data_IF_021755854266
#
_entry.id   IF_021755854266
#
_cell.length_a   1.000
_cell.length_b   1.000
_cell.length_c   1.000
_cell.angle_alpha   90.00
_cell.angle_beta   90.00
_cell.angle_gamma   90.00
#
_symmetry.space_group_name_H-M   'P 1'
#
loop_
_entity.id
_entity.type
_entity.pdbx_description
1 polymer ?
#
# COMPACT_ATOMS: atom_id res chain seq x y z
N UNK A 1 72.75 -4.85 38.31
CA UNK A 1 71.62 -4.93 37.38
C UNK A 1 70.49 -5.26 37.17
N UNK A 2 69.92 -4.26 37.68
CA UNK A 2 67.83 -4.81 37.84
C UNK A 2 67.31 -5.29 36.85
N UNK A 3 66.38 -6.57 36.79
CA UNK A 3 65.69 -6.74 35.75
C UNK A 3 64.18 -5.82 35.31
N UNK A 4 64.16 -5.06 34.73
CA UNK A 4 62.79 -4.42 34.51
C UNK A 4 61.35 -5.12 34.10
N UNK A 5 60.46 -5.03 34.84
CA UNK A 5 59.26 -6.02 35.06
C UNK A 5 58.37 -4.80 33.99
N UNK A 6 58.12 -5.57 33.02
CA UNK A 6 56.92 -5.05 31.56
C UNK A 6 55.63 -5.74 32.03
N UNK A 7 55.01 -4.54 32.52
CA UNK A 7 53.30 -4.47 32.68
C UNK A 7 52.88 -4.67 31.68
N UNK A 8 52.30 -5.97 30.45
CA UNK A 8 51.32 -5.92 29.63
C UNK A 8 50.05 -5.11 30.23
N UNK A 9 49.89 -4.16 29.42
CA UNK A 9 48.35 -3.15 29.66
C UNK A 9 47.63 -4.02 28.36
N UNK A 10 46.44 -5.17 28.99
CA UNK A 10 46.00 -5.26 27.40
C UNK A 10 44.65 -4.53 27.60
N UNK A 11 44.89 -3.92 26.60
CA UNK A 11 43.23 -2.66 26.08
C UNK A 11 42.16 -3.31 25.62
N UNK A 12 41.51 -4.10 25.88
CA UNK A 12 40.46 -4.24 25.39
C UNK A 12 39.27 -3.10 24.77
N UNK A 13 39.87 -3.52 23.19
CA UNK A 13 38.79 -2.30 22.47
C UNK A 13 37.55 -2.59 22.67
N UNK A 14 36.80 -2.32 23.38
CA UNK A 14 35.68 -2.35 23.30
C UNK A 14 35.49 -1.29 22.18
N UNK A 15 34.75 -1.64 20.96
CA UNK A 15 34.10 -1.16 19.52
C UNK A 15 33.32 -0.62 19.70
N UNK A 16 32.82 0.57 20.53
CA UNK A 16 31.54 1.18 20.80
C UNK A 16 31.11 1.33 19.36
N UNK A 17 30.23 0.67 19.22
CA UNK A 17 29.00 0.89 17.64
C UNK A 17 27.96 1.74 18.12
N UNK A 18 28.22 3.03 17.86
CA UNK A 18 27.34 3.46 17.93
C UNK A 18 26.27 3.23 16.70
N UNK A 19 25.12 2.49 17.64
CA UNK A 19 24.05 2.96 16.45
C UNK A 19 23.74 3.86 16.08
N UNK A 20 23.83 4.54 15.13
CA UNK A 20 22.96 5.44 14.38
C UNK A 20 21.46 5.08 14.27
N UNK A 21 21.08 5.75 14.82
CA UNK A 21 19.47 5.17 15.36
C UNK A 21 19.28 5.95 14.06
N UNK A 22 18.59 5.06 12.75
CA UNK A 22 17.86 5.30 11.73
C UNK A 22 18.63 4.87 10.48
N UNK A 23 19.63 4.25 10.34
CA UNK A 23 20.46 4.40 9.21
C UNK A 23 20.67 2.93 8.69
N UNK A 24 20.14 2.39 7.65
CA UNK A 24 19.62 0.51 7.31
C UNK A 24 21.46 0.23 7.30
N UNK A 25 21.33 -0.69 7.96
CA UNK A 25 22.73 -1.76 8.06
C UNK A 25 23.15 -2.10 6.43
N UNK A 26 24.54 -1.98 6.37
CA UNK A 26 24.67 -2.46 4.83
C UNK A 26 24.52 -3.71 4.26
N UNK A 27 24.63 -4.43 4.81
CA UNK A 27 23.24 -6.08 4.24
C UNK A 27 22.15 -5.68 4.02
N UNK A 28 21.33 -4.78 4.77
CA UNK A 28 19.90 -4.58 4.48
C UNK A 28 19.81 -3.74 2.72
N UNK A 29 20.89 -3.03 2.95
CA UNK A 29 20.94 -1.81 1.83
C UNK A 29 20.79 -2.96 0.74
N UNK A 30 22.25 -3.74 0.69
CA UNK A 30 23.25 -4.77 -0.19
C UNK A 30 21.43 -5.66 -0.98
N UNK A 31 20.56 -6.11 0.11
CA UNK A 31 19.49 -6.80 -0.06
C UNK A 31 18.37 -6.14 -0.59
N UNK A 32 18.13 -4.94 -0.09
CA UNK A 32 17.41 -3.93 -1.08
C UNK A 32 17.62 -3.55 -2.19
N UNK A 33 19.12 -3.53 -2.57
CA UNK A 33 19.48 -3.55 -4.10
C UNK A 33 18.94 -5.05 -4.77
N UNK A 34 19.36 -5.99 -4.02
CA UNK A 34 19.50 -7.54 -4.80
C UNK A 34 17.95 -7.69 -5.19
N UNK A 35 17.04 -7.45 -4.48
CA UNK A 35 15.66 -7.60 -4.60
C UNK A 35 14.65 -6.57 -5.39
N UNK A 36 15.76 -5.32 -5.62
CA UNK A 36 15.09 -3.82 -6.53
C UNK A 36 14.01 -4.48 -7.76
N UNK A 37 12.56 -4.45 -7.52
CA UNK A 37 11.97 -4.32 -8.52
C UNK A 37 12.01 -3.56 -10.13
N UNK A 38 11.91 -4.25 -11.15
CA UNK A 38 11.81 -3.55 -12.29
C UNK A 38 9.75 -3.13 -12.39
N UNK A 39 9.47 -1.92 -12.22
CA UNK A 39 7.97 -1.84 -12.30
C UNK A 39 7.79 -1.27 -13.87
N UNK A 40 7.03 -2.07 -14.86
CA UNK A 40 6.53 -2.25 -15.99
C UNK A 40 5.22 -1.58 -16.05
N UNK A 41 5.29 -0.09 -16.79
CA UNK A 41 3.82 0.28 -16.90
C UNK A 41 3.02 -0.04 -17.92
N UNK A 42 2.07 -0.45 -18.13
CA UNK A 42 1.12 -0.56 -19.24
C UNK A 42 1.46 0.15 -20.43
N UNK A 43 1.41 -0.24 -21.84
CA UNK A 43 2.12 0.55 -22.85
C UNK A 43 1.25 1.72 -23.36
N UNK A 44 0.26 1.99 -22.83
CA UNK A 44 -0.45 3.18 -22.86
C UNK A 44 -0.19 4.30 -21.67
N UNK A 45 0.20 4.18 -20.48
CA UNK A 45 0.16 4.53 -19.27
C UNK A 45 0.68 5.91 -19.71
N UNK A 46 0.49 7.25 -18.78
CA UNK A 46 0.70 8.68 -19.03
C UNK A 46 1.19 9.22 -17.65
N UNK A 47 0.63 8.79 -16.73
CA UNK A 47 0.91 8.96 -15.37
C UNK A 47 2.35 8.30 -14.66
N UNK A 48 3.20 9.12 -14.56
CA UNK A 48 4.47 8.35 -13.82
C UNK A 48 4.67 8.36 -12.60
N UNK A 49 5.53 7.58 -11.83
CA UNK A 49 5.88 7.87 -10.84
C UNK A 49 6.47 9.31 -10.36
N UNK A 50 6.60 9.77 -9.22
CA UNK A 50 7.52 10.79 -9.04
C UNK A 50 8.57 10.88 -7.55
N UNK A 51 8.91 11.82 -7.34
CA UNK A 51 9.31 11.84 -5.95
C UNK A 51 8.33 12.91 -5.34
N UNK A 52 8.31 12.86 -4.22
CA UNK A 52 7.67 13.28 -2.94
C UNK A 52 7.75 14.84 -3.31
N UNK A 53 9.39 15.10 -3.40
CA UNK A 53 9.54 16.88 -3.69
C UNK A 53 9.49 17.25 -5.05
N UNK A 54 8.96 16.36 -6.05
CA UNK A 54 8.37 16.57 -7.05
C UNK A 54 6.63 17.46 -6.97
N UNK A 55 6.19 16.22 -6.37
CA UNK A 55 4.95 16.37 -6.19
C UNK A 55 4.19 18.05 -5.14
N UNK A 56 4.94 17.84 -4.22
CA UNK A 56 4.84 18.79 -3.15
C UNK A 56 5.79 20.28 -3.78
N UNK A 57 6.50 20.28 -5.00
CA UNK A 57 6.62 21.41 -5.38
C UNK A 57 5.88 22.16 -6.63
N UNK A 58 4.61 20.85 -7.01
CA UNK A 58 3.46 21.26 -7.57
C UNK A 58 2.17 22.33 -7.01
N UNK A 59 1.53 22.77 -7.89
CA UNK A 59 0.71 24.18 -7.53
C UNK A 59 -0.57 23.04 -6.19
N UNK A 60 0.09 22.30 -5.28
CA UNK A 60 -0.77 21.75 -4.12
C UNK A 60 -0.70 22.81 -3.13
N UNK A 61 -1.86 22.59 -2.09
CA UNK A 61 -1.52 23.14 -0.88
C UNK A 61 -2.68 22.49 0.54
N UNK A 62 -2.72 22.47 1.86
CA UNK A 62 -3.38 21.65 2.43
C UNK A 62 -4.80 22.55 2.71
N UNK A 63 -5.59 21.64 2.58
CA UNK A 63 -6.96 21.68 2.89
C UNK A 63 -7.57 21.09 4.30
N UNK A 64 -8.42 21.78 4.86
CA UNK A 64 -9.59 20.85 5.89
C UNK A 64 -10.79 20.75 5.04
N UNK A 65 -11.88 20.16 5.86
CA UNK A 65 -13.15 20.16 5.65
C UNK A 65 -13.80 21.69 5.39
N UNK A 66 -13.10 22.94 5.51
CA UNK A 66 -13.43 24.18 6.23
C UNK A 66 -13.31 24.95 4.70
N UNK A 67 -11.87 24.10 4.19
CA UNK A 67 -11.93 24.80 2.70
C UNK A 67 -9.69 24.79 2.84
N UNK A 68 -9.12 25.58 2.59
CA UNK A 68 -7.78 26.18 2.36
C UNK A 68 -7.22 25.97 4.22
N UNK A 69 -6.55 25.66 4.62
CA UNK A 69 -5.95 25.25 5.70
C UNK A 69 -5.21 26.43 6.28
N UNK A 70 -5.80 27.60 7.14
CA UNK A 70 -5.12 28.80 7.56
C UNK A 70 -3.55 28.30 8.04
N UNK A 71 -2.96 29.34 8.27
CA UNK A 71 -1.27 29.12 8.44
C UNK A 71 -0.43 27.78 7.93
N UNK A 72 -0.86 27.41 7.00
CA UNK A 72 -0.33 25.81 6.79
C UNK A 72 0.96 26.17 5.95
N UNK A 73 1.99 26.25 5.70
CA UNK A 73 3.22 26.42 5.29
C UNK A 73 3.00 26.62 3.87
N UNK A 74 3.67 26.98 2.74
CA UNK A 74 3.57 27.54 1.48
C UNK A 74 4.81 28.08 0.86
N UNK A 75 5.60 27.49 0.25
CA UNK A 75 5.52 25.71 -0.63
C UNK A 75 5.35 24.86 0.46
N UNK A 76 4.70 23.82 0.26
CA UNK A 76 4.99 22.33 0.67
C UNK A 76 6.31 21.76 0.63
N UNK A 77 6.71 21.52 1.22
CA UNK A 77 8.32 20.59 1.33
C UNK A 77 7.88 19.53 2.10
N UNK A 78 8.94 18.13 1.89
CA UNK A 78 8.95 17.46 2.96
C UNK A 78 9.19 17.93 4.19
N UNK A 79 10.18 18.66 4.50
CA UNK A 79 10.82 19.58 5.92
C UNK A 79 9.63 19.79 6.58
N UNK A 80 8.55 20.38 5.92
CA UNK A 80 7.59 21.44 7.04
C UNK A 80 6.20 20.91 6.45
N UNK A 81 5.93 19.30 5.87
CA UNK A 81 4.61 18.58 5.35
C UNK A 81 4.28 18.57 7.20
N UNK A 82 5.02 17.96 7.98
CA UNK A 82 4.67 17.29 9.30
C UNK A 82 4.49 18.72 10.18
N UNK A 83 4.85 20.08 10.02
CA UNK A 83 4.78 21.13 11.55
C UNK A 83 3.49 21.38 11.46
N UNK A 84 2.36 20.90 10.75
CA UNK A 84 0.81 21.12 10.76
C UNK A 84 0.17 20.62 12.13
N UNK A 85 -0.58 21.16 12.70
CA UNK A 85 -1.20 20.93 13.86
C UNK A 85 -1.48 19.41 13.96
N UNK A 86 -1.14 17.99 14.88
CA UNK A 86 -1.50 16.77 14.74
C UNK A 86 -1.14 16.09 13.93
N UNK A 87 0.44 16.72 12.94
CA UNK A 87 0.84 16.17 11.95
C UNK A 87 0.00 16.13 10.61
N UNK A 88 -1.27 17.20 10.49
CA UNK A 88 -1.89 17.15 9.31
C UNK A 88 -3.72 16.37 9.35
N UNK A 89 -3.35 15.66 10.43
CA UNK A 89 -4.48 14.72 10.71
C UNK A 89 -5.77 15.38 9.86
N UNK A 90 -6.42 14.87 9.31
CA UNK A 90 -8.01 15.22 8.57
C UNK A 90 -7.38 16.49 7.65
N UNK A 91 -5.81 16.60 7.10
CA UNK A 91 -5.76 17.76 6.09
C UNK A 91 -6.04 16.78 5.03
N UNK A 92 -5.57 17.14 3.84
CA UNK A 92 -5.95 17.17 2.32
C UNK A 92 -4.55 17.78 1.51
N UNK A 93 -3.95 17.18 0.86
CA UNK A 93 -3.11 17.79 0.09
C UNK A 93 -3.40 17.89 -1.12
N UNK A 94 -4.09 19.27 -1.67
CA UNK A 94 -5.45 19.30 -2.64
C UNK A 94 -4.95 20.29 -3.78
N UNK A 95 -5.06 20.11 -5.15
CA UNK A 95 -4.89 21.07 -6.38
C UNK A 95 -6.16 20.85 -7.50
N UNK A 96 -5.77 21.80 -8.24
CA UNK A 96 -7.22 21.74 -8.85
C UNK A 96 -6.93 20.50 -10.32
N UNK A 97 -7.49 19.20 -10.56
CA UNK A 97 -6.96 17.90 -11.31
C UNK A 97 -7.32 18.54 -12.40
N UNK A 98 -8.35 19.32 -13.03
CA UNK A 98 -8.72 19.37 -14.56
C UNK A 98 -7.50 20.71 -15.08
N UNK A 99 -6.90 21.62 -14.44
CA UNK A 99 -6.24 22.42 -15.03
C UNK A 99 -4.68 21.73 -14.66
N UNK A 100 -4.33 20.40 -14.31
CA UNK A 100 -2.97 19.99 -13.88
C UNK A 100 -3.22 18.46 -14.10
N UNK A 101 -4.10 18.16 -14.39
CA UNK A 101 -4.01 16.51 -15.78
C UNK A 101 -3.08 16.38 -16.50
N UNK A 102 -2.92 17.57 -17.67
CA UNK A 102 -1.83 17.37 -18.38
C UNK A 102 -0.06 17.78 -18.12
N UNK A 103 -0.10 18.18 -16.64
CA UNK A 103 1.16 19.14 -16.36
C UNK A 103 1.33 17.86 -15.15
N UNK A 104 2.02 18.33 -13.76
CA UNK A 104 2.90 18.20 -12.37
C UNK A 104 1.76 16.70 -12.49
N UNK A 105 0.56 16.39 -12.50
CA UNK A 105 -0.03 15.50 -12.52
C UNK A 105 0.39 13.95 -13.29
N UNK A 106 1.15 14.67 -14.36
CA UNK A 106 1.90 13.61 -15.09
C UNK A 106 2.83 12.80 -14.54
N UNK A 107 2.95 13.43 -13.44
CA UNK A 107 4.70 12.93 -12.83
C UNK A 107 5.80 12.98 -13.28
N UNK A 108 6.60 12.33 -13.52
CA UNK A 108 7.95 11.77 -14.04
C UNK A 108 8.68 10.94 -14.67
N UNK A 109 8.62 10.62 -15.87
CA UNK A 109 8.63 9.85 -16.88
C UNK A 109 9.97 9.16 -16.52
N UNK A 110 10.12 8.06 -15.92
CA UNK A 110 11.62 7.20 -15.78
C UNK A 110 12.92 6.81 -17.42
N UNK A 111 11.98 7.71 -18.25
CA UNK A 111 13.12 7.17 -19.60
C UNK A 111 13.81 8.77 -19.59
N UNK A 112 13.40 9.83 -19.05
CA UNK A 112 13.56 11.09 -19.01
C UNK A 112 13.80 11.79 -18.12
N UNK A 113 13.80 11.26 -16.90
CA UNK A 113 13.65 11.76 -15.40
C UNK A 113 13.60 10.74 -14.58
N UNK A 114 13.82 10.86 -13.03
CA UNK A 114 14.64 10.03 -11.70
C UNK A 114 13.40 10.19 -10.84
N UNK A 115 12.80 9.56 -11.43
CA UNK A 115 11.20 9.47 -9.94
C UNK A 115 12.25 8.20 -8.93
N UNK A 116 11.99 8.57 -7.44
CA UNK A 116 12.06 7.52 -6.45
C UNK A 116 11.23 6.68 -6.20
N UNK A 117 11.91 5.26 -5.48
CA UNK A 117 11.01 4.10 -5.18
C UNK A 117 11.31 4.57 -3.75
N UNK A 118 10.65 4.21 -2.40
CA UNK A 118 10.86 4.27 -1.24
C UNK A 118 10.99 2.89 -0.46
N UNK A 119 11.74 2.68 0.21
CA UNK A 119 12.04 0.67 0.26
C UNK A 119 11.83 0.99 1.64
N UNK A 120 10.91 0.34 2.60
CA UNK A 120 11.01 0.29 3.78
C UNK A 120 11.88 -0.89 3.96
N UNK A 121 12.61 -1.51 4.78
CA UNK A 121 13.35 -2.54 5.56
C UNK A 121 12.56 -2.64 6.72
N UNK A 122 12.54 -4.13 6.67
CA UNK A 122 11.39 -4.84 8.35
C UNK A 122 12.46 -5.32 8.83
N UNK A 123 13.14 -5.17 9.22
CA UNK A 123 14.04 -7.11 9.70
C UNK A 123 13.06 -7.68 10.80
N UNK A 124 13.03 -8.47 10.97
CA UNK A 124 12.27 -9.55 11.78
C UNK A 124 12.99 -10.92 12.20
N UNK A 125 12.28 -11.69 13.17
CA UNK A 125 12.92 -12.78 13.88
C UNK A 125 13.43 -13.80 12.79
N UNK A 126 13.81 -14.63 13.30
CA UNK A 126 14.50 -15.85 12.55
C UNK A 126 15.27 -15.55 10.93
N UNK A 127 15.61 -14.45 11.08
CA UNK A 127 16.88 -14.06 9.76
C UNK A 127 15.65 -13.58 8.45
N UNK A 128 14.15 -13.20 8.72
CA UNK A 128 13.56 -12.88 8.13
C UNK A 128 13.39 -11.37 7.85
N UNK A 129 13.50 -10.58 6.23
CA UNK A 129 13.39 -9.05 5.99
C UNK A 129 12.32 -9.01 5.33
N UNK A 130 11.10 -8.30 5.33
CA UNK A 130 10.30 -7.73 4.14
C UNK A 130 10.98 -6.31 3.61
N UNK A 131 11.37 -6.24 2.29
CA UNK A 131 11.26 -5.25 1.52
C UNK A 131 10.40 -4.73 1.14
N UNK A 132 9.23 -3.36 1.25
CA UNK A 132 8.40 -3.14 0.85
C UNK A 132 8.56 -2.01 0.22
N UNK A 133 8.98 -2.21 -1.53
CA UNK A 133 8.96 -0.90 -1.88
C UNK A 133 7.93 -0.33 -2.85
N UNK A 134 7.66 0.71 -2.51
CA UNK A 134 6.81 2.00 -2.17
C UNK A 134 7.41 2.74 -3.54
N UNK A 135 6.52 3.27 -4.48
CA UNK A 135 6.21 4.33 -5.38
C UNK A 135 4.80 5.40 -5.25
N UNK A 136 4.87 6.61 -5.97
CA UNK A 136 4.53 7.78 -5.65
C UNK A 136 3.48 7.79 -7.17
N UNK A 137 2.62 7.88 -7.59
CA UNK A 137 2.04 8.72 -8.74
C UNK A 137 1.29 10.01 -8.25
N UNK A 138 0.99 10.96 -8.88
CA UNK A 138 0.48 12.27 -8.30
C UNK A 138 -0.63 12.29 -9.13
N UNK A 139 -1.10 11.07 -9.73
CA UNK A 139 -2.43 11.29 -10.13
C UNK A 139 -2.74 9.50 -10.44
N UNK A 140 -3.91 9.17 -9.65
CA UNK A 140 -4.42 8.00 -10.26
C UNK A 140 -5.66 8.08 -11.11
N UNK A 141 -5.46 7.96 -12.51
CA UNK A 141 -6.65 8.04 -13.35
C UNK A 141 -7.50 6.64 -13.69
N UNK A 142 -8.36 6.22 -12.49
CA UNK A 142 -9.22 5.24 -12.83
C UNK A 142 -10.22 4.58 -13.57
N UNK A 143 -11.23 4.36 -13.33
CA UNK A 143 -12.10 3.46 -14.47
C UNK A 143 -12.95 4.70 -14.99
N UNK A 144 -12.87 4.57 -16.54
CA UNK A 144 -14.22 5.66 -16.68
C UNK A 144 -15.24 4.47 -17.36
N UNK A 145 -16.60 4.45 -16.61
CA UNK A 145 -17.70 3.76 -16.82
C UNK A 145 -18.73 4.30 -17.80
N UNK A 146 -19.14 4.19 -19.19
CA UNK A 146 -19.91 4.89 -19.83
C UNK A 146 -21.04 5.49 -19.26
N UNK A 147 -22.03 4.97 -18.14
CA UNK A 147 -23.30 5.26 -17.87
C UNK A 147 -22.49 6.26 -16.64
N UNK A 148 -21.55 6.21 -15.67
CA UNK A 148 -21.31 6.55 -14.81
C UNK A 148 -20.06 7.99 -15.04
N UNK A 149 -19.52 7.98 -15.78
CA UNK A 149 -18.13 8.48 -15.95
C UNK A 149 -17.03 8.24 -15.31
N UNK A 150 -16.07 8.85 -14.74
CA UNK A 150 -15.10 8.62 -14.01
C UNK A 150 -15.43 7.76 -12.73
N UNK A 151 -14.47 6.46 -12.05
CA UNK A 151 -14.80 6.55 -10.77
C UNK A 151 -13.77 6.21 -9.67
N UNK A 152 -13.28 7.03 -9.00
CA UNK A 152 -12.31 6.95 -8.37
C UNK A 152 -11.32 7.13 -8.60
N UNK A 153 -11.30 8.48 -9.71
CA UNK A 153 -9.67 9.28 -9.73
C UNK A 153 -9.26 9.91 -7.99
N UNK A 154 -7.98 10.24 -7.92
CA UNK A 154 -7.76 10.35 -6.84
C UNK A 154 -6.25 11.10 -7.22
N UNK A 155 -5.87 12.14 -6.34
CA UNK A 155 -4.76 12.90 -6.37
C UNK A 155 -3.89 11.85 -5.51
N UNK A 156 -2.82 12.09 -5.59
CA UNK A 156 -1.37 11.28 -4.72
C UNK A 156 -2.02 9.80 -4.71
N UNK A 157 -1.20 8.96 -5.35
CA UNK A 157 -1.19 7.45 -5.18
C UNK A 157 0.25 6.40 -4.91
N UNK A 158 0.18 5.65 -3.99
CA UNK A 158 0.95 5.07 -2.59
C UNK A 158 0.50 3.61 -3.38
N UNK A 159 1.53 3.15 -4.57
CA UNK A 159 1.93 2.07 -4.49
C UNK A 159 2.73 0.89 -4.29
N UNK A 160 2.57 -0.26 -3.87
CA UNK A 160 4.31 -0.97 -3.78
C UNK A 160 3.85 -2.98 -4.42
N UNK A 161 5.31 -2.84 -4.00
CA UNK A 161 5.47 -4.66 -3.78
C UNK A 161 6.45 -4.50 -2.72
N UNK A 162 6.17 -6.05 -2.06
CA UNK A 162 6.41 -6.43 -1.03
C UNK A 162 7.40 -8.02 -1.09
N UNK A 163 8.92 -7.42 -1.02
CA UNK A 163 9.55 -8.51 -1.00
C UNK A 163 9.65 -9.70 0.19
N UNK A 164 9.63 -10.77 0.77
CA UNK A 164 9.79 -11.48 1.83
C UNK A 164 11.20 -12.47 1.45
N UNK A 165 12.15 -12.05 2.44
CA UNK A 165 13.32 -12.88 2.55
C UNK A 165 13.82 -13.48 4.05
N UNK A 166 14.35 -14.67 3.72
CA UNK A 166 14.76 -15.36 5.13
C UNK A 166 16.17 -15.52 4.81
N UNK A 167 17.16 -15.00 5.44
CA UNK A 167 18.33 -15.45 5.49
C UNK A 167 19.28 -14.81 4.04
N UNK A 168 18.35 -13.99 4.09
CA UNK A 168 19.09 -13.29 2.75
C UNK A 168 18.61 -13.57 1.24
N UNK A 169 17.76 -14.75 1.23
CA UNK A 169 17.08 -15.68 -0.02
C UNK A 169 15.84 -15.24 -0.18
N UNK A 170 15.12 -14.57 -1.38
CA UNK A 170 13.81 -14.12 -1.12
C UNK A 170 12.99 -15.60 -1.05
N UNK A 171 11.65 -15.44 -0.38
CA UNK A 171 11.03 -16.65 -0.02
C UNK A 171 9.46 -16.89 -1.29
N UNK A 172 8.99 -15.08 -0.74
CA UNK A 172 7.88 -14.52 -1.81
C UNK A 172 7.92 -13.22 -2.16
N UNK A 173 7.03 -12.58 -2.90
CA UNK A 173 6.76 -11.05 -3.22
C UNK A 173 4.97 -11.20 -3.16
N UNK A 174 4.61 -10.33 -3.15
CA UNK A 174 3.54 -10.00 -2.52
C UNK A 174 3.05 -8.76 -3.43
N UNK A 175 2.26 -8.49 -4.34
CA UNK A 175 1.41 -7.58 -5.55
C UNK A 175 0.47 -7.32 -4.85
N UNK A 176 0.83 -5.70 -4.39
CA UNK A 176 -0.41 -4.98 -3.88
C UNK A 176 -1.18 -4.17 -5.05
N UNK A 177 -2.76 -5.14 -5.40
CA UNK A 177 -3.61 -4.25 -6.04
C UNK A 177 -4.65 -5.10 -5.64
N UNK A 178 -6.02 -4.59 -6.49
CA UNK A 178 -7.05 -5.16 -5.72
C UNK A 178 -7.22 -7.09 -5.71
N UNK A 179 -7.95 -7.32 -5.11
CA UNK A 179 -8.42 -8.40 -4.86
C UNK A 179 -8.59 -9.60 -5.50
N UNK A 180 -7.81 -10.29 -6.61
CA UNK A 180 -7.84 -11.44 -7.83
C UNK A 180 -6.68 -12.36 -7.79
N UNK A 181 -6.88 -13.54 -8.79
CA UNK A 181 -5.95 -14.52 -8.89
C UNK A 181 -4.33 -13.81 -9.52
N UNK A 182 -3.87 -12.86 -9.49
CA UNK A 182 -2.74 -12.01 -9.81
C UNK A 182 -2.25 -10.79 -9.06
N UNK A 183 -2.64 -10.66 -8.04
CA UNK A 183 -2.46 -10.33 -6.98
C UNK A 183 -1.93 -11.02 -5.82
N UNK A 184 -1.71 -10.93 -4.38
CA UNK A 184 -1.69 -11.34 -3.39
C UNK A 184 0.07 -11.84 -3.66
N UNK A 185 0.18 -12.84 -2.15
CA UNK A 185 1.75 -13.22 -2.00
C UNK A 185 2.34 -14.36 -3.26
N UNK A 186 3.02 -14.38 -3.99
CA UNK A 186 3.78 -15.16 -4.34
C UNK A 186 4.94 -15.94 -4.55
N UNK A 187 5.04 -17.48 -4.13
CA UNK A 187 6.03 -18.06 -4.34
C UNK A 187 7.27 -17.05 -5.15
N UNK A 188 8.34 -16.85 -4.27
CA UNK A 188 9.88 -16.23 -5.73
C UNK A 188 9.81 -17.25 -6.62
N UNK A 189 9.79 -18.45 -6.95
CA UNK A 189 10.10 -19.17 -7.40
C UNK A 189 9.41 -18.89 -8.77
N UNK A 190 7.51 -18.25 -8.29
CA UNK A 190 7.00 -18.55 -9.36
C UNK A 190 6.43 -16.76 -9.96
N UNK A 191 7.65 -15.77 -9.27
CA UNK A 191 7.51 -14.67 -9.80
C UNK A 191 8.57 -14.46 -11.12
N UNK A 192 7.37 -13.45 -11.89
CA UNK A 192 8.05 -13.00 -12.85
C UNK A 192 9.38 -12.05 -12.80
N UNK A 193 10.31 -12.71 -13.24
CA UNK A 193 11.99 -12.15 -12.95
C UNK A 193 12.19 -11.44 -14.88
N UNK A 194 13.16 -10.36 -14.76
CA UNK A 194 14.36 -9.91 -15.56
C UNK A 194 15.66 -10.17 -15.66
N UNK A 195 16.57 -10.00 -16.04
CA UNK A 195 17.52 -10.54 -16.68
C UNK A 195 18.74 -11.05 -15.54
N UNK A 196 18.47 -10.89 -14.20
CA UNK A 196 19.53 -10.87 -12.57
C UNK A 196 18.45 -11.36 -12.44
N UNK A 197 17.40 -12.04 -11.85
CA UNK A 197 16.69 -12.75 -10.90
C UNK A 197 16.26 -11.54 -10.00
N UNK A 198 15.62 -10.44 -10.10
CA UNK A 198 15.23 -9.37 -9.84
C UNK A 198 13.40 -9.30 -10.05
N UNK A 199 12.61 -9.01 -8.83
CA UNK A 199 11.25 -9.26 -9.36
C UNK A 199 10.80 -8.09 -10.23
N UNK A 200 9.71 -8.62 -11.44
CA UNK A 200 9.16 -7.87 -12.22
C UNK A 200 7.78 -7.08 -11.38
N UNK A 201 7.34 -6.34 -11.74
CA UNK A 201 5.62 -5.56 -11.43
C UNK A 201 5.22 -4.96 -12.84
N UNK A 202 3.90 -5.52 -13.27
CA UNK A 202 3.15 -4.81 -13.86
C UNK A 202 2.46 -4.28 -13.61
N UNK A 203 2.46 -2.89 -13.74
CA UNK A 203 1.49 -1.50 -13.08
C UNK A 203 0.32 -1.45 -14.40
N UNK A 204 -0.89 -1.47 -13.51
CA UNK A 204 -1.72 -0.91 -13.83
C UNK A 204 -1.90 0.17 -14.78
N UNK A 205 -2.79 0.24 -15.95
CA UNK A 205 -3.20 1.92 -16.14
C UNK A 205 -3.55 2.25 -15.78
N UNK A 206 -3.70 3.80 -15.16
CA UNK A 206 -3.96 4.83 -14.59
C UNK A 206 -4.45 4.51 -13.03
N UNK A 207 -4.44 3.44 -12.62
CA UNK A 207 -4.84 2.51 -11.45
C UNK A 207 -3.45 2.13 -10.62
N UNK A 208 -2.67 1.84 -11.37
CA UNK A 208 -1.17 1.35 -10.70
C UNK A 208 -1.02 0.29 -10.03
N UNK A 209 -2.13 -0.43 -9.86
CA UNK A 209 -2.23 -1.11 -9.00
C UNK A 209 -0.81 -2.56 -9.88
N UNK A 210 0.01 -2.70 -8.60
CA UNK A 210 0.84 -3.72 -9.09
C UNK A 210 0.54 -5.33 -9.41
N UNK A 211 0.63 -5.77 -10.06
CA UNK A 211 0.06 -7.28 -10.59
C UNK A 211 1.70 -8.35 -10.86
N UNK A 212 1.62 -9.35 -10.96
CA UNK A 212 2.59 -10.03 -11.31
C UNK A 212 2.34 -10.78 -12.77
N UNK A 213 1.37 -10.71 -13.68
CA UNK A 213 1.29 -11.00 -15.05
C UNK A 213 0.40 -10.02 -15.71
N UNK A 214 0.81 -9.79 -17.33
CA UNK A 214 0.36 -8.75 -17.93
C UNK A 214 -1.23 -9.55 -18.26
N UNK A 215 -2.21 -8.61 -18.30
CA UNK A 215 -3.76 -8.93 -18.71
C UNK A 215 -4.89 -8.17 -18.13
N UNK A 216 -6.12 -8.59 -17.83
CA UNK A 216 -7.62 -7.83 -17.49
C UNK A 216 -7.69 -8.17 -16.31
N UNK A 217 -7.74 -7.70 -15.28
CA UNK A 217 -8.17 -8.43 -13.47
C UNK A 217 -9.50 -7.50 -13.11
N UNK A 218 -10.38 -8.13 -13.33
CA UNK A 218 -11.86 -7.52 -12.57
C UNK A 218 -11.82 -7.87 -10.76
N UNK A 219 -12.00 -6.75 -10.22
CA UNK A 219 -12.07 -6.37 -9.15
C UNK A 219 -13.47 -5.80 -8.57
N UNK A 220 -14.09 -5.37 -9.61
CA UNK A 220 -15.65 -5.24 -8.97
C UNK A 220 -16.27 -5.72 -9.86
N UNK A 221 -17.38 -6.47 -9.88
CA UNK A 221 -18.25 -6.65 -10.96
C UNK A 221 -19.58 -6.53 -10.44
N UNK A 222 -20.42 -5.19 -11.01
CA UNK A 222 -21.40 -4.96 -11.05
C UNK A 222 -22.29 -5.63 -11.52
N UNK A 223 -24.05 -5.37 -11.78
CA UNK A 223 -24.96 -5.94 -12.86
C UNK A 223 -24.71 -5.35 -13.89
N UNK A 224 -24.28 -3.73 -13.42
CA UNK A 224 -24.12 -2.79 -14.51
C UNK A 224 -23.10 -2.21 -15.03
N UNK A 225 -21.81 -2.52 -14.37
CA UNK A 225 -19.96 -2.31 -14.66
C UNK A 225 -19.51 -3.43 -14.14
N UNK A 226 -18.11 -3.06 -14.84
CA UNK A 226 -16.89 -3.80 -14.28
C UNK A 226 -16.12 -2.54 -13.81
N UNK A 227 -15.17 -2.68 -12.74
CA UNK A 227 -13.63 -2.21 -12.63
C UNK A 227 -12.77 -3.03 -12.89
N UNK A 228 -11.61 -2.90 -13.76
CA UNK A 228 -11.03 -3.69 -14.45
C UNK A 228 -9.67 -3.24 -14.70
N UNK A 229 -8.63 -4.11 -13.72
CA UNK A 229 -7.23 -3.45 -14.08
C UNK A 229 -6.61 -4.12 -15.49
N UNK A 230 -5.79 -2.72 -16.13
CA UNK A 230 -5.22 -3.61 -17.80
C UNK A 230 -4.17 -3.56 -17.43
N UNK A 231 -2.96 -4.20 -17.38
CA UNK A 231 -1.84 -4.50 -17.31
C UNK A 231 -1.20 -5.00 -18.70
N UNK A 232 0.07 -4.46 -19.46
CA UNK A 232 0.53 -5.18 -20.42
C UNK A 232 2.09 -4.93 -20.25
N UNK A 233 2.49 -5.94 -21.08
CA UNK A 233 4.29 -5.73 -21.57
C UNK A 233 4.21 -4.68 -22.93
N UNK A 234 5.90 -4.25 -22.87
CA UNK A 234 6.33 -2.83 -23.97
C UNK A 234 5.61 -1.55 -23.83
N UNK A 235 5.79 -1.57 -22.49
CA UNK A 235 5.26 0.47 -22.13
C UNK A 235 6.72 0.85 -21.51
N UNK A 236 6.89 1.76 -20.39
CA UNK A 236 7.74 2.14 -19.98
C UNK A 236 8.16 0.90 -18.80
N UNK A 237 10.15 0.88 -18.68
CA UNK A 237 10.29 -0.23 -17.99
C UNK A 237 11.30 0.52 -16.73
N UNK A 238 10.78 0.76 -16.15
CA UNK A 238 11.75 1.62 -14.74
C UNK A 238 12.31 0.40 -13.60
N UNK A 239 13.70 0.38 -13.85
CA UNK A 239 14.22 -0.47 -12.51
C UNK A 239 14.90 0.05 -11.65
N UNK A 240 14.22 0.22 -10.44
CA UNK A 240 14.34 0.93 -9.36
C UNK A 240 15.65 0.77 -8.53
N UNK A 241 16.42 0.10 -9.06
CA UNK A 241 17.66 -0.31 -8.43
C UNK A 241 18.99 1.03 -7.67
N UNK A 242 19.07 1.53 -8.81
CA UNK A 242 19.43 3.07 -8.31
C UNK A 242 18.34 3.88 -8.32
N UNK A 243 17.68 3.75 -8.01
CA UNK A 243 16.32 4.71 -7.51
C UNK A 243 15.56 4.82 -6.32
N UNK A 244 16.71 3.95 -5.02
CA UNK A 244 15.81 3.65 -3.77
C UNK A 244 16.29 4.71 -3.08
N UNK A 245 15.18 4.89 -2.43
CA UNK A 245 15.52 5.87 -0.95
C UNK A 245 15.07 4.55 0.48
N UNK A 246 16.28 4.62 0.60
CA UNK A 246 15.98 3.63 1.84
C UNK A 246 15.52 4.01 3.70
N UNK A 247 14.50 3.45 3.90
CA UNK A 247 13.99 3.84 5.20
C UNK A 247 14.66 2.83 6.12
N UNK A 248 14.78 3.03 7.24
CA UNK A 248 14.44 2.18 8.67
C UNK A 248 13.14 2.28 9.17
N UNK A 249 12.72 1.62 10.26
CA UNK A 249 11.43 2.04 11.03
C UNK A 249 11.67 2.76 12.02
N UNK A 250 12.16 4.01 12.96
CA UNK A 250 12.24 4.87 13.70
C UNK A 250 10.96 5.28 14.39
N UNK A 251 10.93 5.56 15.31
CA UNK A 251 9.87 5.87 16.24
C UNK A 251 8.99 7.18 15.79
N UNK A 252 9.83 8.07 15.41
CA UNK A 252 9.53 9.32 14.32
C UNK A 252 10.76 9.80 14.02
N UNK A 253 10.05 10.56 12.14
CA UNK A 253 10.97 10.62 11.17
C UNK A 253 11.71 12.62 11.56
N UNK A 254 12.47 12.59 11.28
CA UNK A 254 12.96 14.13 11.66
C UNK A 254 13.78 14.47 10.56
N UNK A 255 14.09 16.06 10.39
CA UNK A 255 14.72 16.91 8.90
C UNK A 255 13.95 16.54 8.08
N UNK A 256 14.73 16.27 6.66
CA UNK A 256 14.19 15.99 5.29
C UNK A 256 13.04 14.57 5.14
N UNK A 257 13.46 13.71 6.26
CA UNK A 257 12.18 13.04 6.15
C UNK A 257 10.82 12.43 7.00
N UNK A 258 10.57 14.02 7.69
CA UNK A 258 9.90 14.31 8.72
C UNK A 258 8.31 14.43 8.00
N UNK A 259 8.19 14.51 6.52
CA UNK A 259 6.93 14.07 5.74
C UNK A 259 6.16 12.74 6.03
N UNK A 260 7.19 12.07 6.49
CA UNK A 260 6.78 10.32 6.77
C UNK A 260 5.59 10.09 7.88
N UNK A 261 6.46 11.42 8.78
CA UNK A 261 5.50 11.29 9.90
C UNK A 261 3.59 12.59 9.43
N UNK A 262 3.62 12.49 8.25
CA UNK A 262 2.01 13.35 7.76
C UNK A 262 0.88 12.29 7.98
N UNK A 263 -0.09 12.55 8.75
CA UNK A 263 -0.75 11.78 8.95
C UNK A 263 -2.18 12.28 8.28
N UNK A 264 -2.48 13.10 6.93
CA UNK A 264 -3.27 13.95 6.27
C UNK A 264 -2.96 13.05 4.82
N UNK A 265 -4.15 13.06 4.34
CA UNK A 265 -4.32 12.09 2.69
C UNK A 265 -3.32 13.34 1.70
N UNK A 266 -2.66 11.97 0.91
CA UNK A 266 -1.92 12.93 -0.09
C UNK A 266 -2.89 12.91 -0.88
N UNK A 267 -3.62 13.90 -1.28
CA UNK A 267 -4.76 14.19 -2.09
C UNK A 267 -5.67 15.24 -1.76
N UNK A 268 -6.57 14.88 -2.97
CA UNK A 268 -7.97 15.95 -2.43
C UNK A 268 -8.87 14.86 -1.43
N UNK A 269 -9.92 16.04 -0.95
CA UNK A 269 -10.78 15.09 -0.63
C UNK A 269 -12.10 14.61 -1.46
N UNK A 270 -12.69 13.09 -1.12
CA UNK A 270 -13.31 12.98 -2.08
C UNK A 270 -14.64 13.25 -1.75
N UNK A 271 -15.73 13.19 -3.43
CA UNK A 271 -16.95 13.60 -3.30
C UNK A 271 -17.92 12.43 -3.32
N UNK A 272 -19.53 13.11 -2.95
CA UNK A 272 -20.46 11.99 -2.63
C UNK A 272 -21.81 12.40 -3.31
N UNK A 273 -21.53 13.19 -4.10
CA UNK A 273 -22.79 13.79 -4.79
C UNK A 273 -22.81 13.44 -6.05
N UNK A 274 -21.87 12.28 -6.41
CA UNK A 274 -22.39 12.03 -7.70
C UNK A 274 -23.88 10.85 -7.47
N UNK A 275 -24.81 10.68 -8.56
CA UNK A 275 -26.14 10.35 -8.69
C UNK A 275 -26.17 8.68 -8.75
N UNK A 276 -24.82 7.97 -8.66
CA UNK A 276 -24.88 6.64 -8.53
C UNK A 276 -24.36 6.44 -6.89
N UNK A 277 -23.93 7.53 -6.03
CA UNK A 277 -23.05 6.98 -4.61
C UNK A 277 -24.11 6.20 -3.81
N UNK A 278 -25.57 6.12 -4.36
CA UNK A 278 -26.23 5.34 -3.25
C UNK A 278 -25.97 4.16 -3.85
N UNK A 279 -25.44 3.53 -4.72
CA UNK A 279 -25.38 1.77 -4.84
C UNK A 279 -23.67 1.73 -4.84
N UNK A 280 -23.07 2.87 -5.50
CA UNK A 280 -21.43 2.39 -5.50
C UNK A 280 -21.25 3.74 -4.64
N UNK A 281 -20.56 3.67 -4.01
CA UNK A 281 -20.02 4.97 -2.79
C UNK A 281 -18.32 5.51 -3.19
N UNK A 282 -18.19 5.42 -4.77
CA UNK A 282 -16.97 6.35 -5.49
C UNK A 282 -17.74 6.92 -6.35
N UNK A 283 -17.35 8.39 -6.25
CA UNK A 283 -17.62 9.46 -6.97
C UNK A 283 -16.29 9.40 -8.48
N UNK A 284 -16.73 10.55 -8.76
CA UNK A 284 -15.53 11.01 -9.90
C UNK A 284 -14.23 11.01 -9.25
N UNK A 285 -13.92 11.82 -8.16
CA UNK A 285 -12.73 12.17 -7.38
C UNK A 285 -13.14 10.90 -5.81
N UNK A 286 -12.18 10.31 -5.28
CA UNK A 286 -11.79 9.71 -4.02
C UNK A 286 -11.14 10.41 -3.15
N UNK A 287 -11.05 10.70 -1.74
CA UNK A 287 -9.82 10.73 -1.18
C UNK A 287 -8.47 10.21 -1.38
N UNK A 288 -7.67 10.92 -1.56
CA UNK A 288 -6.14 10.57 -1.28
C UNK A 288 -5.48 9.49 -0.22
N UNK A 289 -5.15 8.78 -0.19
CA UNK A 289 -4.57 7.64 0.78
C UNK A 289 -3.54 8.52 2.05
N UNK A 290 -4.13 8.01 3.24
CA UNK A 290 -3.05 8.80 4.35
C UNK A 290 -1.72 7.95 4.46
N UNK A 291 -0.89 8.77 4.09
CA UNK A 291 0.52 8.39 3.75
C UNK A 291 1.58 7.00 4.27
N UNK A 292 2.50 6.83 3.51
CA UNK A 292 3.13 5.36 3.90
C UNK A 292 3.22 4.91 5.58
N UNK A 293 3.23 5.87 6.10
CA UNK A 293 4.25 5.30 7.73
C UNK A 293 2.84 5.11 8.64
N UNK A 294 1.84 4.33 9.05
CA UNK A 294 1.04 3.32 10.09
C UNK A 294 1.56 2.58 11.15
N UNK A 295 1.26 2.94 11.98
CA UNK A 295 1.35 2.36 13.70
C UNK A 295 1.86 0.62 13.11
N UNK A 296 1.01 0.25 12.61
CA UNK A 296 0.84 -1.61 11.99
C UNK A 296 2.18 -1.84 11.44
N UNK A 297 2.99 -1.09 10.68
CA UNK A 297 4.40 -0.89 10.13
C UNK A 297 5.42 -0.74 11.03
N UNK A 298 4.88 0.13 12.22
CA UNK A 298 5.62 0.14 13.21
C UNK A 298 5.66 -1.01 14.43
N UNK A 299 4.10 -1.48 15.14
CA UNK A 299 4.09 -2.60 15.63
C UNK A 299 4.94 -3.47 15.28
N UNK A 300 5.31 -4.20 14.07
CA UNK A 300 6.34 -4.89 13.27
C UNK A 300 7.67 -5.25 13.97
N UNK A 301 7.96 -3.78 13.87
CA UNK A 301 9.57 -3.54 14.11
C UNK A 301 9.35 -3.28 16.15
N UNK A 302 8.51 -2.85 16.65
CA UNK A 302 8.32 -3.27 17.95
C UNK A 302 7.94 -4.97 18.70
N UNK A 303 7.45 -5.63 17.67
CA UNK A 303 7.79 -7.28 18.04
C UNK A 303 9.21 -7.63 18.43
N UNK A 304 9.67 -7.00 19.38
CA UNK A 304 10.84 -7.15 20.58
C UNK A 304 9.97 -7.42 22.00
N UNK A 305 9.80 -8.88 22.14
CA UNK A 305 9.18 -8.46 23.68
C UNK A 305 8.16 -9.42 23.72
N UNK A 306 7.49 -10.34 23.23
CA UNK A 306 6.51 -11.18 23.55
C UNK A 306 6.98 -12.96 23.52
N UNK A 307 7.40 -13.96 23.71
CA UNK A 307 7.58 -15.12 24.05
C UNK A 307 6.13 -15.88 23.66
N UNK A 308 6.42 -16.54 22.63
CA UNK A 308 5.74 -18.36 22.46
C UNK A 308 5.58 -18.31 20.77
N UNK A 309 6.14 -19.76 20.48
CA UNK A 309 6.08 -19.84 19.17
C UNK A 309 5.25 -20.30 18.41
N UNK A 310 4.99 -20.11 17.28
CA UNK A 310 4.44 -20.57 16.04
C UNK A 310 5.15 -20.97 15.36
N UNK A 311 4.76 -21.74 14.16
CA UNK A 311 5.27 -21.93 12.95
C UNK A 311 5.55 -20.93 11.95
N UNK A 312 6.60 -20.64 10.95
CA UNK A 312 6.45 -18.96 10.40
C UNK A 312 5.45 -19.08 9.08
N UNK A 313 4.05 -18.66 9.63
CA UNK A 313 3.48 -18.81 8.63
C UNK A 313 3.30 -17.90 7.39
N UNK A 314 3.60 -18.72 6.39
CA UNK A 314 4.10 -18.37 4.89
C UNK A 314 2.37 -17.57 4.07
N UNK A 315 1.40 -17.93 4.45
CA UNK A 315 0.01 -17.32 3.63
C UNK A 315 -0.39 -15.97 3.78
N UNK A 316 0.66 -15.28 5.17
CA UNK A 316 0.26 -13.67 5.49
C UNK A 316 1.65 -13.19 5.73
N UNK A 317 2.32 -12.35 4.48
CA UNK A 317 2.69 -10.99 4.61
C UNK A 317 1.96 -10.13 4.81
N UNK A 318 1.39 -9.92 6.39
CA UNK A 318 1.11 -8.76 7.50
C UNK A 318 1.75 -7.47 6.88
N UNK A 319 1.56 -7.07 5.72
CA UNK A 319 1.24 -5.65 5.74
C UNK A 319 -0.35 -5.32 6.07
N UNK A 320 -0.68 -4.55 6.33
CA UNK A 320 -2.22 -4.58 7.23
C UNK A 320 -3.17 -3.38 6.40
N UNK A 321 -3.42 -4.36 5.00
CA UNK A 321 -4.37 -3.47 4.34
C UNK A 321 -5.40 -5.08 3.98
N UNK A 322 -5.85 -6.17 4.84
CA UNK A 322 -6.91 -7.07 4.35
C UNK A 322 -8.02 -6.20 5.39
N UNK A 323 -8.39 -5.17 4.89
CA UNK A 323 -9.84 -5.14 5.13
C UNK A 323 -10.77 -4.92 3.68
N UNK A 324 -10.85 -6.04 3.72
CA UNK A 324 -11.69 -6.46 2.14
C UNK A 324 -12.76 -5.79 2.31
N UNK A 325 -13.51 -4.99 1.68
CA UNK A 325 -15.01 -4.59 1.34
C UNK A 325 -15.75 -5.52 1.19
N UNK A 326 -16.02 -6.44 2.45
CA UNK A 326 -17.01 -7.74 2.74
C UNK A 326 -18.52 -6.85 2.98
N UNK A 327 -18.34 -5.68 3.41
CA UNK A 327 -19.70 -4.96 4.29
C UNK A 327 -21.00 -4.62 3.27
N UNK A 328 -20.56 -4.84 1.73
CA UNK A 328 -21.64 -4.17 0.87
C UNK A 328 -22.26 -5.55 0.27
N UNK A 329 -22.35 -6.29 0.40
CA UNK A 329 -22.68 -7.81 -0.14
C UNK A 329 -24.03 -7.83 0.65
N UNK A 330 -24.21 -7.57 2.26
CA UNK A 330 -25.09 -7.87 3.15
C UNK A 330 -26.26 -7.10 3.13
N UNK A 331 -25.51 -5.77 2.72
CA UNK A 331 -26.80 -4.49 3.19
C UNK A 331 -27.93 -4.53 1.93
N UNK A 332 -26.97 -5.58 0.48
CA UNK A 332 -28.37 -5.01 -0.89
C UNK A 332 -29.43 -6.04 -0.30
N UNK A 333 -29.03 -7.27 0.07
CA UNK A 333 -29.54 -8.11 0.39
C UNK A 333 -30.95 -7.94 1.29
N UNK A 334 -30.66 -6.97 2.56
CA UNK A 334 -31.71 -6.13 3.19
C UNK A 334 -32.68 -5.40 2.94
N UNK A 335 -32.07 -4.79 1.73
CA UNK A 335 -32.75 -3.66 1.20
C UNK A 335 -33.82 -4.37 0.15
N UNK A 336 -33.56 -5.54 -0.38
CA UNK A 336 -34.19 -6.26 -1.56
C UNK A 336 -35.75 -7.29 -1.01
N UNK A 337 -35.20 -7.65 0.55
CA UNK A 337 -36.08 -8.20 1.47
C UNK A 337 -37.04 -7.12 1.94
N UNK A 338 -36.43 -5.65 2.24
CA UNK A 338 -37.76 -4.72 2.61
C UNK A 338 -38.72 -4.32 1.96
N UNK A 339 -38.25 -4.22 0.85
CA UNK A 339 -39.49 -4.15 -0.46
C UNK A 339 -40.14 -4.96 -1.32
N UNK A 340 -40.16 -5.94 -0.34
CA UNK A 340 -41.43 -7.19 -1.35
C UNK A 340 -42.15 -7.19 -0.32
N UNK A 341 -43.11 -7.30 -0.04
CA UNK A 341 -44.20 -8.08 0.16
C UNK A 341 -44.84 -9.35 -0.25
N UNK A 342 -43.62 -10.29 -0.85
CA UNK A 342 -43.77 -11.36 -0.95
C UNK A 342 -43.25 -12.35 -0.31
N UNK A 343 -44.20 -13.19 0.77
CA UNK A 343 -43.75 -14.21 1.38
C UNK A 343 -43.09 -15.14 0.32
N UNK A 344 -41.83 -15.43 0.14
CA UNK A 344 -41.16 -16.06 -0.71
C UNK A 344 -40.89 -17.73 0.57
N UNK A 345 -41.46 -18.70 0.63
CA UNK A 345 -40.33 -19.47 1.31
C UNK A 345 -39.81 -19.68 0.63
N UNK A 346 -38.18 -19.87 0.58
CA UNK A 346 -37.08 -20.68 -0.36
C UNK A 346 -36.90 -21.52 0.85
N UNK A 347 -36.66 -23.27 0.60
CA UNK A 347 -35.99 -23.68 1.20
C UNK A 347 -34.64 -23.88 0.34
N UNK A 348 -33.65 -23.33 1.07
CA UNK A 348 -32.12 -23.95 0.55
C UNK A 348 -31.66 -24.88 1.15
N UNK A 349 -31.15 -25.57 0.22
CA UNK A 349 -30.27 -26.88 0.56
C UNK A 349 -28.83 -26.28 0.54
N UNK A 350 -28.45 -26.45 1.22
CA UNK A 350 -26.44 -26.26 1.32
C UNK A 350 -26.34 -26.95 1.26
N UNK A 351 -25.68 -27.39 -0.49
CA UNK A 351 -24.44 -28.07 -0.75
C UNK A 351 -23.38 -27.87 -0.53
N UNK A 352 -22.80 -28.37 0.66
CA UNK A 352 -21.12 -28.02 1.63
C UNK A 352 -20.30 -28.77 0.04
N UNK A 353 -19.29 -28.72 -0.79
CA UNK A 353 -18.51 -29.71 -1.23
C UNK A 353 -17.50 -29.39 -0.47
N UNK A 354 -17.31 -30.62 0.20
CA UNK A 354 -15.93 -31.05 0.90
C UNK A 354 -15.23 -32.08 0.53
N UNK A 355 -13.79 -31.39 0.25
CA UNK A 355 -13.05 -31.85 -0.05
C UNK A 355 -11.79 -33.04 1.19
N UNK A 356 -12.00 -34.27 1.36
CA UNK A 356 -11.77 -34.94 2.45
C UNK A 356 -11.02 -35.24 3.77
N UNK A 357 -10.95 -35.16 4.67
CA UNK A 357 -9.99 -35.53 5.60
C UNK A 357 -10.22 -35.04 7.11
N UNK A 358 -10.52 -35.22 8.13
CA UNK A 358 -10.58 -35.36 9.64
C UNK A 358 -11.95 -34.80 9.85
N UNK A 359 -12.51 -35.84 10.71
CA UNK A 359 -14.12 -36.04 10.76
C UNK A 359 -13.53 -35.36 12.53
N UNK A 360 -14.83 -34.14 13.18
CA UNK A 360 -15.08 -34.06 14.46
C UNK A 360 -16.58 -33.62 14.41
N UNK A 361 -18.10 -33.52 14.85
CA UNK A 361 -18.94 -32.93 15.02
C UNK A 361 -19.35 -32.74 16.27
N UNK A 362 -20.14 -31.39 16.46
CA UNK A 362 -20.77 -31.02 17.28
C UNK A 362 -21.97 -30.27 16.76
N UNK A 363 -23.15 -30.65 17.08
CA UNK A 363 -24.68 -30.21 16.33
C UNK A 363 -25.17 -28.72 17.74
N UNK A 364 -25.73 -27.76 17.01
CA UNK A 364 -26.14 -26.88 17.85
C UNK A 364 -27.53 -26.09 17.09
N UNK A 365 -28.65 -26.37 17.28
CA UNK A 365 -29.33 -25.30 17.00
C UNK A 365 -29.88 -24.36 17.58
N UNK A 366 -29.70 -23.41 16.95
CA UNK A 366 -30.25 -21.96 17.19
C UNK A 366 -31.65 -21.51 17.13
N UNK A 367 -32.44 -21.33 17.34
CA UNK A 367 -33.87 -20.65 17.36
C UNK A 367 -33.77 -19.27 18.25
N UNK A 368 -34.01 -18.27 17.41
CA UNK A 368 -34.23 -16.89 17.53
C UNK A 368 -35.82 -16.45 17.48
N UNK A 369 -36.64 -16.18 18.61
CA UNK A 369 -37.71 -15.26 18.53
C UNK A 369 -37.15 -14.47 18.81
N UNK A 370 -37.76 -13.12 17.86
CA UNK A 370 -37.90 -11.81 18.65
C UNK A 370 -39.20 -11.18 18.85
N UNK A 371 -39.60 -10.78 20.04
CA UNK A 371 -40.71 -9.88 20.24
C UNK A 371 -40.41 -8.44 20.21
N UNK A 372 -41.46 -7.87 19.48
CA UNK A 372 -41.48 -6.25 19.17
C UNK A 372 -42.12 -5.56 20.29
N UNK A 373 -41.36 -4.53 20.84
CA UNK A 373 -42.33 -3.93 21.38
C UNK A 373 -41.91 -2.08 20.83
N UNK A 374 -43.02 -1.35 20.41
CA UNK A 374 -43.54 -0.45 20.53
C UNK A 374 -42.67 0.74 21.18
N UNK A 375 -42.13 1.36 20.71
CA UNK A 375 -42.24 3.09 21.11
C UNK A 375 -41.84 4.47 20.13
#
# INVERSE_FOLDING_TARGET
>A
MPLVGQTVLFISLLSSFSLVLGAPSAENIALAKKYAPQFRFHKGEIHFPSTVDFFLAGPVSLYDASGPLAGAPSPLTPSNLDSTANKGAGTYITTHVNTNLDGFLRGQDPRTSEPKSYVFIAPKDHGVVDLVYWFFCPFNLSKKIPILGWISNHIGDWEHLTVRTVNGVALSADYRSHVHSGSGNIPYSQVPKFDDDRPVSYVAKGSHGAWATPGTFTYVNAVVFKLQDETSDGGVYWNTQDALVMYEYPDTYTGEDSWLNFLGNWGNEGTNDCWWYAFHPQCDISSGWPGLVRQDTLGVAKRKRSLSAGPVDNRYMDSPLSVGLELLVLGVIWLILSLAHARVSLDWKLILHYSPRCVWYAEGLIRTSMHLFEL
#
